data_IF_646332942739
#
_entry.id   IF_646332942739
#
_cell.length_a   1.000
_cell.length_b   1.000
_cell.length_c   1.000
_cell.angle_alpha   90.00
_cell.angle_beta   90.00
_cell.angle_gamma   90.00
#
_symmetry.space_group_name_H-M   'P 1'
#
loop_
_entity.id
_entity.type
_entity.pdbx_description
1 polymer ?
#
# COMPACT_ATOMS: atom_id res chain seq x y z
N UNK A 1 14.89 42.80 -74.29
CA UNK A 1 14.71 41.14 -74.65
C UNK A 1 14.98 40.60 -73.28
N UNK A 2 14.86 39.64 -72.99
CA UNK A 2 14.12 39.06 -71.86
C UNK A 2 15.23 37.76 -71.93
N UNK A 3 15.62 37.30 -70.57
CA UNK A 3 15.77 35.61 -70.38
C UNK A 3 14.97 35.62 -69.09
N UNK A 4 14.00 34.63 -69.48
CA UNK A 4 13.07 33.80 -68.25
C UNK A 4 13.89 33.03 -67.53
N UNK A 5 14.24 33.30 -66.38
CA UNK A 5 15.02 32.34 -65.33
C UNK A 5 14.01 30.97 -64.63
N UNK A 6 13.88 29.94 -65.41
CA UNK A 6 12.89 28.87 -65.06
C UNK A 6 13.55 28.11 -64.03
N UNK A 7 13.17 28.55 -62.47
CA UNK A 7 13.71 27.63 -61.12
C UNK A 7 12.61 26.62 -61.06
N UNK A 8 13.01 25.74 -61.13
CA UNK A 8 12.53 24.60 -60.98
C UNK A 8 12.05 24.09 -59.37
N UNK A 9 10.87 23.76 -58.96
CA UNK A 9 10.47 23.52 -57.61
C UNK A 9 11.48 22.43 -57.20
N UNK A 10 12.15 22.80 -56.06
CA UNK A 10 12.70 21.46 -55.32
C UNK A 10 11.98 20.33 -54.36
N UNK A 11 12.07 19.30 -54.81
CA UNK A 11 11.65 18.36 -54.91
C UNK A 11 11.80 18.41 -52.92
N UNK A 12 10.59 17.72 -52.22
CA UNK A 12 10.96 18.07 -50.81
C UNK A 12 11.11 16.26 -50.52
N UNK A 13 11.67 15.94 -50.47
CA UNK A 13 12.05 15.13 -49.99
C UNK A 13 11.17 14.32 -48.39
N UNK A 14 9.46 14.02 -48.75
CA UNK A 14 8.96 13.30 -47.19
C UNK A 14 9.75 12.03 -46.80
N UNK A 15 10.59 12.16 -45.94
CA UNK A 15 10.93 11.09 -45.13
C UNK A 15 9.81 10.28 -44.14
N UNK A 16 9.73 9.22 -44.44
CA UNK A 16 8.78 8.36 -43.61
C UNK A 16 8.54 8.12 -42.86
N UNK A 17 7.83 9.41 -41.89
CA UNK A 17 7.59 9.39 -40.44
C UNK A 17 7.37 7.67 -39.60
N UNK A 18 8.82 7.52 -39.19
CA UNK A 18 8.60 6.06 -38.19
C UNK A 18 7.58 6.12 -37.73
N UNK A 19 6.30 5.24 -37.92
CA UNK A 19 4.57 4.76 -37.50
C UNK A 19 5.27 4.19 -35.77
N UNK A 20 4.97 5.17 -34.87
CA UNK A 20 5.00 4.74 -33.67
C UNK A 20 4.16 3.66 -33.30
N UNK A 21 4.84 2.59 -33.26
CA UNK A 21 3.62 1.27 -32.68
C UNK A 21 2.23 1.46 -31.86
N UNK A 22 2.07 1.93 -32.20
CA UNK A 22 0.06 2.47 -31.79
C UNK A 22 -0.51 1.09 -30.76
N UNK A 23 -0.26 0.30 -29.38
CA UNK A 23 -0.67 -0.36 -28.65
C UNK A 23 -1.62 0.02 -29.01
N UNK A 24 -2.39 -1.49 -29.80
CA UNK A 24 -3.99 -1.66 -29.85
C UNK A 24 -4.89 -1.52 -28.35
N UNK A 25 -6.11 -0.86 -28.26
CA UNK A 25 -6.85 -0.46 -27.77
C UNK A 25 -7.23 -1.87 -26.74
N UNK A 26 -6.79 -3.16 -27.21
CA UNK A 26 -6.98 -4.56 -26.18
C UNK A 26 -5.56 -4.45 -25.27
N UNK A 27 -4.79 -4.91 -25.96
CA UNK A 27 -3.15 -5.00 -25.34
C UNK A 27 -3.55 -3.57 -24.47
N UNK A 28 -3.67 -2.56 -24.27
CA UNK A 28 -3.71 -1.80 -22.92
C UNK A 28 -4.77 -2.00 -22.43
N UNK A 29 -6.27 -2.60 -22.46
CA UNK A 29 -6.78 -3.00 -21.84
C UNK A 29 -6.41 -4.29 -20.70
N UNK A 30 -5.43 -5.37 -21.43
CA UNK A 30 -5.51 -6.78 -20.76
C UNK A 30 -4.00 -6.20 -20.23
N UNK A 31 -3.10 -4.77 -20.21
CA UNK A 31 -2.17 -5.08 -19.53
C UNK A 31 -2.62 -4.12 -17.69
N UNK A 32 -3.75 -3.32 -18.20
CA UNK A 32 -4.35 -2.57 -17.36
C UNK A 32 -4.16 -3.92 -16.27
N UNK A 33 -5.11 -4.44 -16.75
CA UNK A 33 -5.85 -5.45 -15.59
C UNK A 33 -4.77 -6.61 -15.11
N UNK A 34 -3.67 -7.40 -15.33
CA UNK A 34 -2.46 -7.49 -15.24
C UNK A 34 -1.51 -6.82 -14.66
N UNK A 35 -1.34 -5.68 -14.63
CA UNK A 35 -0.56 -4.70 -13.35
C UNK A 35 -1.36 -4.23 -12.01
N UNK A 36 -3.25 -4.33 -12.49
CA UNK A 36 -3.69 -4.91 -10.85
C UNK A 36 -3.55 -5.95 -10.57
N UNK A 37 -3.54 -7.12 -11.22
CA UNK A 37 -3.23 -8.44 -10.64
C UNK A 37 -1.75 -8.72 -9.52
N UNK A 38 -0.89 -7.96 -10.59
CA UNK A 38 0.45 -8.08 -10.12
C UNK A 38 0.67 -7.28 -8.76
N UNK A 39 0.19 -6.00 -8.65
CA UNK A 39 -0.13 -5.50 -7.94
C UNK A 39 -0.59 -6.11 -6.40
N UNK A 40 -1.80 -6.65 -6.96
CA UNK A 40 -2.33 -7.36 -5.32
C UNK A 40 -1.74 -8.34 -5.59
N UNK A 41 -0.90 -9.31 -5.94
CA UNK A 41 -0.04 -10.50 -5.58
C UNK A 41 1.20 -9.70 -4.90
N UNK A 42 1.53 -8.59 -4.82
CA UNK A 42 2.89 -8.11 -4.12
C UNK A 42 2.39 -7.76 -2.98
N UNK A 43 0.80 -7.22 -3.01
CA UNK A 43 0.45 -6.67 -1.58
C UNK A 43 0.18 -7.70 -0.72
N UNK A 44 -0.81 -8.90 -1.42
CA UNK A 44 -0.75 -10.36 -0.51
C UNK A 44 0.27 -10.86 0.26
N UNK A 45 1.84 -10.79 -0.24
CA UNK A 45 2.70 -11.02 0.72
C UNK A 45 2.95 -9.93 1.61
N UNK A 46 2.66 -9.03 1.80
CA UNK A 46 2.80 -8.18 2.91
C UNK A 46 1.93 -8.92 4.22
N UNK A 47 0.78 -9.00 3.88
CA UNK A 47 0.41 -9.63 4.96
C UNK A 47 0.31 -11.07 5.25
N UNK A 48 0.68 -11.92 4.04
CA UNK A 48 1.07 -13.62 4.32
C UNK A 48 1.88 -14.02 5.53
N UNK A 49 2.83 -13.68 5.82
CA UNK A 49 3.46 -13.27 7.50
C UNK A 49 2.32 -13.59 8.56
N UNK A 50 1.74 -12.77 8.57
CA UNK A 50 0.91 -12.30 9.80
C UNK A 50 0.14 -13.36 10.50
N UNK A 51 -0.30 -14.11 9.71
CA UNK A 51 -1.07 -15.27 10.80
C UNK A 51 -0.21 -16.27 11.17
N UNK A 52 1.40 -16.26 10.60
CA UNK A 52 2.40 -17.37 10.60
C UNK A 52 3.14 -17.16 11.93
N UNK A 53 3.59 -15.54 12.62
CA UNK A 53 3.92 -15.23 13.35
C UNK A 53 3.88 -15.77 15.11
N UNK A 54 2.80 -16.29 15.54
CA UNK A 54 2.65 -17.47 16.41
C UNK A 54 3.49 -18.65 16.17
N UNK A 55 3.69 -19.21 14.88
CA UNK A 55 4.60 -20.59 14.79
C UNK A 55 5.96 -20.24 15.04
N UNK A 56 6.44 -18.97 14.29
CA UNK A 56 7.99 -18.53 14.78
C UNK A 56 8.09 -18.30 16.09
N UNK A 57 7.35 -17.83 16.57
CA UNK A 57 7.10 -17.13 17.76
C UNK A 57 7.75 -17.99 18.97
N UNK A 58 6.85 -19.03 19.08
CA UNK A 58 6.97 -20.68 19.37
C UNK A 58 8.11 -21.26 19.02
N UNK A 59 8.56 -21.89 17.82
CA UNK A 59 9.59 -22.57 17.24
C UNK A 59 11.21 -21.71 17.65
N UNK A 60 11.26 -20.17 17.24
CA UNK A 60 12.35 -19.19 17.35
C UNK A 60 12.24 -18.44 19.03
N UNK A 61 11.54 -18.77 19.66
CA UNK A 61 11.42 -18.25 21.23
C UNK A 61 11.71 -16.71 21.17
N UNK A 62 10.96 -15.81 20.26
CA UNK A 62 10.66 -14.85 20.28
C UNK A 62 9.51 -14.08 21.17
N UNK A 63 9.58 -12.70 21.74
CA UNK A 63 8.24 -12.16 22.06
C UNK A 63 7.55 -11.30 21.22
N UNK A 64 6.77 -10.39 22.03
CA UNK A 64 6.20 -9.67 20.80
C UNK A 64 6.53 -8.33 20.26
N UNK A 65 7.91 -8.36 21.16
CA UNK A 65 8.86 -7.31 20.20
C UNK A 65 9.49 -7.70 19.01
N UNK A 66 9.66 -8.87 18.73
CA UNK A 66 9.83 -9.87 17.42
C UNK A 66 9.17 -9.33 16.82
N UNK A 67 7.81 -9.67 17.00
CA UNK A 67 6.43 -9.81 15.98
C UNK A 67 6.89 -8.40 15.25
N UNK A 68 6.36 -7.41 15.89
CA UNK A 68 6.96 -5.99 15.90
C UNK A 68 7.39 -5.25 15.02
N UNK A 69 8.66 -6.08 15.10
CA UNK A 69 10.23 -5.78 14.89
C UNK A 69 9.97 -6.29 13.62
N UNK A 70 9.76 -7.24 12.88
CA UNK A 70 9.07 -8.28 11.55
C UNK A 70 8.56 -7.13 10.71
N UNK A 71 7.17 -6.83 11.69
CA UNK A 71 6.70 -5.93 10.50
C UNK A 71 6.95 -4.57 10.62
N UNK A 72 7.79 -4.14 11.37
CA UNK A 72 8.34 -2.29 11.21
C UNK A 72 9.57 -2.52 10.46
N UNK A 73 10.19 -3.34 10.09
CA UNK A 73 11.36 -3.84 9.54
C UNK A 73 10.59 -3.63 7.81
N UNK A 74 9.75 -4.32 7.06
CA UNK A 74 8.85 -4.31 6.40
C UNK A 74 8.69 -2.74 5.95
N UNK A 75 8.11 -2.17 6.74
CA UNK A 75 7.65 -0.71 6.57
C UNK A 75 8.64 0.08 6.45
N UNK A 76 9.85 -0.21 6.68
CA UNK A 76 11.15 0.40 6.59
C UNK A 76 11.92 0.27 5.05
N UNK A 77 11.76 -0.83 5.71
CA UNK A 77 12.40 -1.76 3.83
C UNK A 77 11.42 -0.24 2.00
N UNK A 78 10.19 -0.67 2.17
CA UNK A 78 9.36 0.10 1.81
C UNK A 78 9.56 1.62 1.87
N UNK A 79 9.80 2.50 2.91
CA UNK A 79 10.62 3.41 3.12
C UNK A 79 11.64 4.32 2.31
N UNK A 80 12.67 3.00 2.44
CA UNK A 80 14.01 3.13 1.50
C UNK A 80 13.83 3.24 0.36
N UNK A 81 13.00 2.20 -0.09
CA UNK A 81 12.51 2.15 -1.40
C UNK A 81 11.92 3.30 -2.38
N UNK A 82 10.93 3.57 -1.54
CA UNK A 82 10.35 4.72 -2.27
C UNK A 82 10.87 6.36 -2.06
N UNK A 83 11.91 6.38 -0.98
CA UNK A 83 13.11 7.47 -1.30
C UNK A 83 14.19 7.47 -2.60
N UNK A 84 14.07 6.18 -2.49
CA UNK A 84 15.59 5.66 -3.36
C UNK A 84 15.42 5.57 -4.88
N UNK A 85 14.42 4.26 -4.58
CA UNK A 85 13.75 3.93 -6.26
C UNK A 85 12.48 4.38 -6.83
N UNK A 86 12.11 5.34 -6.63
CA UNK A 86 10.71 5.76 -6.90
C UNK A 86 10.82 6.54 -8.34
N UNK A 87 11.93 6.89 -8.61
CA UNK A 87 11.85 7.54 -10.20
C UNK A 87 13.02 6.43 -11.01
N UNK A 88 13.18 5.17 -10.30
CA UNK A 88 13.68 3.81 -11.27
C UNK A 88 12.96 3.63 -12.47
N UNK A 89 11.72 3.72 -12.43
CA UNK A 89 10.49 3.29 -13.27
C UNK A 89 10.28 4.37 -14.20
N UNK A 90 10.66 5.12 -14.22
CA UNK A 90 10.89 6.28 -15.03
C UNK A 90 11.51 6.63 -15.93
N UNK A 91 12.64 5.73 -15.66
CA UNK A 91 13.74 6.22 -16.47
C UNK A 91 14.39 4.74 -16.93
N UNK A 92 14.47 3.64 -16.39
CA UNK A 92 14.58 2.27 -17.03
C UNK A 92 13.11 2.00 -17.82
N UNK A 93 11.84 2.31 -17.68
CA UNK A 93 10.85 2.06 -18.48
C UNK A 93 9.73 0.94 -17.08
N UNK A 94 8.87 0.84 -16.94
CA UNK A 94 7.89 0.40 -16.13
C UNK A 94 7.89 -1.32 -15.74
N UNK A 95 7.94 -1.89 -17.26
CA UNK A 95 8.08 -3.19 -17.14
C UNK A 95 9.25 -4.38 -17.03
N UNK A 96 10.68 -3.79 -17.12
CA UNK A 96 11.78 -3.93 -16.99
C UNK A 96 11.96 -3.84 -15.22
N UNK A 97 11.97 -2.85 -14.43
CA UNK A 97 11.82 -2.68 -13.03
C UNK A 97 10.42 -3.26 -12.77
N UNK A 98 9.36 -3.72 -12.93
CA UNK A 98 8.70 -4.17 -12.27
C UNK A 98 9.03 -5.98 -12.14
N UNK A 99 9.96 -6.30 -13.13
CA UNK A 99 10.22 -8.00 -13.48
C UNK A 99 11.72 -8.00 -12.39
N UNK A 100 12.66 -6.44 -12.30
CA UNK A 100 13.56 -6.84 -11.67
C UNK A 100 13.00 -6.81 -9.99
N UNK A 101 12.18 -6.07 -9.74
CA UNK A 101 11.08 -6.08 -8.44
C UNK A 101 10.63 -7.48 -7.76
N UNK A 102 9.76 -8.02 -8.67
CA UNK A 102 9.45 -9.23 -8.94
C UNK A 102 10.46 -10.32 -8.62
N UNK A 103 11.82 -10.25 -9.39
CA UNK A 103 12.82 -10.57 -9.12
C UNK A 103 12.95 -11.09 -7.45
N UNK A 104 13.92 -9.67 -6.53
CA UNK A 104 14.33 -9.27 -5.85
C UNK A 104 12.90 -9.90 -4.30
N UNK A 105 11.72 -10.16 -5.07
CA UNK A 105 10.78 -10.69 -4.21
C UNK A 105 9.98 -11.85 -4.00
N UNK A 106 10.91 -12.91 -5.25
CA UNK A 106 11.26 -14.07 -5.18
C UNK A 106 12.39 -14.83 -4.50
N UNK A 107 13.51 -14.07 -4.36
CA UNK A 107 14.48 -14.04 -3.61
C UNK A 107 14.19 -13.27 -2.09
N UNK A 108 13.58 -12.49 -1.81
CA UNK A 108 12.44 -12.56 -0.16
C UNK A 108 12.01 -13.80 0.04
N UNK A 109 10.97 -14.04 -0.95
CA UNK A 109 9.97 -15.57 -0.55
C UNK A 109 11.08 -16.81 -0.46
N UNK A 110 12.05 -16.50 -1.12
CA UNK A 110 12.81 -18.07 -0.77
C UNK A 110 13.39 -17.34 0.63
N UNK A 111 14.36 -16.72 0.57
CA UNK A 111 14.69 -16.32 2.33
C UNK A 111 13.98 -16.27 3.38
N UNK A 112 12.83 -16.25 3.35
CA UNK A 112 11.65 -16.87 4.40
C UNK A 112 11.71 -18.66 4.46
N UNK A 113 11.81 -18.86 3.16
CA UNK A 113 11.76 -20.92 3.20
C UNK A 113 12.72 -21.29 3.61
N UNK A 114 14.37 -20.95 4.15
CA UNK A 114 15.56 -20.81 5.19
C UNK A 114 15.61 -20.12 6.20
N UNK A 115 15.22 -19.29 6.55
CA UNK A 115 15.01 -18.29 7.67
C UNK A 115 14.31 -19.28 8.94
N UNK A 116 15.87 -19.73 9.67
CA UNK A 116 16.13 -20.55 10.67
C UNK A 116 15.81 -19.68 12.17
N UNK A 117 15.92 -17.89 11.63
CA UNK A 117 16.17 -17.44 13.42
C UNK A 117 15.18 -15.99 12.95
N UNK A 118 15.59 -15.55 14.17
CA UNK A 118 14.32 -14.05 13.89
C UNK A 118 15.40 -13.22 12.97
N UNK A 119 16.49 -13.58 12.68
CA UNK A 119 17.52 -12.24 12.11
C UNK A 119 16.97 -12.79 10.27
N UNK A 120 16.99 -13.98 10.11
CA UNK A 120 16.08 -14.06 8.42
C UNK A 120 15.12 -13.91 8.13
N UNK A 121 14.46 -13.71 9.30
CA UNK A 121 13.36 -12.99 8.80
C UNK A 121 13.39 -11.88 9.00
N UNK A 122 13.81 -10.98 9.65
CA UNK A 122 13.91 -9.46 9.27
C UNK A 122 14.65 -9.20 7.81
N UNK A 123 15.93 -9.68 7.62
CA UNK A 123 16.28 -9.80 5.99
C UNK A 123 15.22 -9.79 5.08
N UNK A 124 14.36 -10.84 5.65
CA UNK A 124 13.56 -11.67 4.26
C UNK A 124 12.30 -10.52 4.27
N UNK A 125 12.08 -9.62 5.38
CA UNK A 125 11.10 -8.49 5.62
C UNK A 125 11.60 -7.36 4.88
N UNK A 126 13.13 -7.02 5.20
CA UNK A 126 13.67 -5.41 4.22
C UNK A 126 13.67 -6.10 3.11
N UNK A 127 14.07 -7.19 2.63
CA UNK A 127 13.89 -7.38 1.25
C UNK A 127 12.44 -7.50 0.53
N UNK A 128 11.86 -7.91 0.85
CA UNK A 128 10.87 -7.84 0.62
C UNK A 128 9.89 -6.40 0.65
N UNK A 129 10.26 -5.73 2.10
CA UNK A 129 9.93 -4.23 1.73
C UNK A 129 10.12 -2.95 0.57
N UNK A 130 11.49 -3.04 0.23
CA UNK A 130 12.29 -3.07 -0.91
C UNK A 130 11.37 -3.12 -2.20
N UNK A 131 11.29 -4.09 -2.27
CA UNK A 131 10.59 -5.43 -3.48
C UNK A 131 9.43 -4.35 -3.62
N UNK A 132 8.36 -4.37 -2.89
CA UNK A 132 7.00 -4.09 -2.64
C UNK A 132 6.70 -2.01 -2.71
N UNK A 133 7.72 -1.37 -2.49
CA UNK A 133 7.97 -0.28 -3.08
C UNK A 133 8.56 0.11 -4.11
N UNK A 134 9.10 -0.33 -4.89
CA UNK A 134 9.39 -0.36 -5.68
C UNK A 134 8.22 -0.51 -7.01
N UNK A 135 7.57 -1.31 -6.58
CA UNK A 135 6.47 -2.45 -7.19
C UNK A 135 4.86 -1.20 -6.78
N UNK A 136 4.91 -0.76 -5.90
CA UNK A 136 4.19 0.14 -5.44
C UNK A 136 3.47 1.36 -6.16
N UNK A 137 5.28 1.68 -6.31
CA UNK A 137 5.24 3.19 -7.23
C UNK A 137 4.87 2.99 -9.03
N UNK A 138 5.79 2.06 -9.50
CA UNK A 138 5.38 1.32 -10.70
C UNK A 138 4.43 0.92 -11.10
N UNK A 139 3.80 0.47 -10.37
CA UNK A 139 2.10 -0.54 -10.49
C UNK A 139 0.99 1.16 -10.33
N UNK A 140 1.24 1.86 -9.73
CA UNK A 140 0.30 2.84 -9.11
C UNK A 140 0.76 4.14 -10.53
N UNK A 141 1.83 4.31 -10.86
CA UNK A 141 2.31 5.08 -12.16
C UNK A 141 1.71 4.12 -13.63
N UNK A 142 1.96 2.93 -13.67
CA UNK A 142 1.92 1.90 -14.60
C UNK A 142 -0.38 1.94 -15.24
N UNK A 143 -0.04 2.30 -14.04
CA UNK A 143 -1.94 1.97 -13.90
C UNK A 143 -2.38 3.48 -14.28
N UNK A 144 -2.10 4.54 -14.00
CA UNK A 144 -2.24 5.38 -14.53
C UNK A 144 -2.40 5.88 -16.60
N UNK A 145 -1.12 5.59 -16.10
CA UNK A 145 -0.83 5.86 -17.76
C UNK A 145 -1.74 4.55 -18.62
N UNK A 146 -1.90 3.20 -18.15
CA UNK A 146 -2.75 2.20 -19.00
C UNK A 146 -4.53 2.49 -18.62
N UNK A 147 -4.65 3.71 -17.90
CA UNK A 147 -6.07 3.37 -17.57
C UNK A 147 -7.11 4.30 -19.23
N UNK A 148 -7.87 4.15 -18.83
CA UNK A 148 -8.93 4.91 -20.21
C UNK A 148 -9.16 6.38 -20.11
N UNK A 149 -8.92 7.41 -20.98
CA UNK A 149 -8.54 8.79 -20.78
C UNK A 149 -10.35 9.07 -20.54
N UNK A 150 -11.00 7.86 -20.72
CA UNK A 150 -12.46 9.13 -20.66
C UNK A 150 -12.77 8.53 -18.47
N UNK A 151 -12.08 7.55 -18.16
CA UNK A 151 -11.92 7.22 -16.78
C UNK A 151 -11.14 7.08 -16.05
N UNK A 152 -10.59 8.50 -15.80
CA UNK A 152 -9.17 8.55 -14.63
C UNK A 152 -9.35 7.87 -13.66
N UNK A 153 -10.49 7.85 -13.31
CA UNK A 153 -10.96 7.58 -11.31
C UNK A 153 -10.72 6.23 -11.48
N UNK A 154 -10.72 5.34 -12.52
CA UNK A 154 -10.51 3.92 -12.88
C UNK A 154 -9.31 3.51 -12.42
N UNK A 155 -8.13 4.10 -12.72
CA UNK A 155 -6.65 4.04 -12.03
C UNK A 155 -6.62 4.16 -10.65
N UNK A 156 -6.99 4.74 -9.88
CA UNK A 156 -6.99 5.18 -8.07
C UNK A 156 -8.02 4.43 -7.64
N UNK A 157 -8.90 3.87 -8.59
CA UNK A 157 -9.97 3.01 -7.75
C UNK A 157 -9.13 1.69 -7.88
N UNK A 158 -8.49 1.01 -8.83
CA UNK A 158 -7.99 -0.41 -9.02
C UNK A 158 -6.65 -0.24 -8.48
N UNK A 159 -5.91 1.08 -8.22
CA UNK A 159 -4.75 0.85 -7.34
C UNK A 159 -5.08 0.52 -5.70
N UNK A 160 -6.10 0.85 -5.47
CA UNK A 160 -6.77 0.76 -4.12
C UNK A 160 -7.29 -0.22 -3.62
N UNK A 161 -7.85 -1.49 -5.23
CA UNK A 161 -8.50 -2.52 -4.47
C UNK A 161 -7.14 -3.55 -4.88
N UNK A 162 -6.29 -3.27 -5.96
CA UNK A 162 -5.28 -4.39 -5.85
C UNK A 162 -4.61 -3.84 -4.07
N UNK A 163 -4.12 -3.12 -3.70
CA UNK A 163 -3.74 -2.82 -2.51
C UNK A 163 -4.21 -3.29 -1.08
N UNK A 164 -5.41 -2.29 -1.04
CA UNK A 164 -6.42 -3.42 0.51
C UNK A 164 -6.23 -4.81 0.15
N UNK A 165 -7.30 -5.16 -1.50
CA UNK A 165 -7.67 -6.54 -1.71
C UNK A 165 -6.54 -7.62 -1.45
N UNK A 166 -5.59 -6.95 -2.16
CA UNK A 166 -3.74 -8.24 -1.57
C UNK A 166 -3.96 -8.02 -0.38
N UNK A 167 -3.44 -7.17 0.61
CA UNK A 167 -3.45 -7.08 1.78
C UNK A 167 -4.51 -8.27 2.79
N UNK A 168 -5.65 -7.80 2.02
CA UNK A 168 -6.96 -8.96 2.66
C UNK A 168 -6.68 -10.55 2.38
N UNK A 169 -6.34 -10.20 1.07
CA UNK A 169 -6.49 -11.63 0.82
C UNK A 169 -4.62 -12.81 0.98
N UNK A 170 -4.08 -11.68 1.42
CA UNK A 170 -3.22 -12.55 1.93
C UNK A 170 -3.01 -13.21 3.42
N UNK A 171 -3.34 -12.10 3.87
CA UNK A 171 -3.89 -12.83 5.40
C UNK A 171 -4.84 -14.24 5.25
N UNK A 172 -5.79 -14.29 4.57
CA UNK A 172 -6.82 -15.17 4.63
C UNK A 172 -5.89 -16.32 4.05
N UNK A 173 -5.00 -16.02 3.07
CA UNK A 173 -4.61 -17.15 1.90
C UNK A 173 -3.67 -17.64 3.10
N UNK A 174 -2.98 -16.98 4.09
CA UNK A 174 -2.15 -17.81 4.95
C UNK A 174 -2.76 -18.61 6.38
N UNK A 175 -3.70 -17.60 6.34
CA UNK A 175 -4.51 -18.44 7.18
C UNK A 175 -4.94 -20.05 6.77
N UNK A 176 -5.54 -19.67 5.97
CA UNK A 176 -6.03 -21.36 5.16
C UNK A 176 -4.93 -22.71 5.28
N UNK A 177 -3.88 -22.00 4.61
CA UNK A 177 -3.10 -22.85 4.67
C UNK A 177 -2.14 -23.17 5.83
N UNK A 178 -2.39 -22.25 7.21
CA UNK A 178 -2.08 -22.78 8.48
C UNK A 178 -2.77 -23.45 9.38
N UNK A 179 -4.56 -23.49 8.37
CA UNK A 179 -5.35 -24.34 8.91
C UNK A 179 -5.39 -25.95 8.54
N UNK A 180 -5.45 -25.83 7.18
CA UNK A 180 -5.03 -27.44 6.52
C UNK A 180 -3.65 -27.88 6.23
N UNK A 181 -2.41 -27.29 6.34
CA UNK A 181 -1.16 -27.89 6.00
C UNK A 181 -0.60 -28.10 7.79
N UNK A 182 0.62 -29.31 7.19
CA UNK A 182 1.24 -29.24 9.03
C UNK A 182 1.98 -28.79 9.15
N UNK A 183 3.17 -27.85 7.88
CA UNK A 183 3.74 -27.05 7.66
C UNK A 183 3.74 -25.57 7.12
N UNK A 184 2.83 -25.03 7.66
CA UNK A 184 2.18 -23.36 7.20
C UNK A 184 3.93 -22.65 6.93
N UNK A 185 4.57 -22.53 7.57
CA UNK A 185 5.84 -21.60 7.66
C UNK A 185 6.55 -21.63 6.22
N UNK A 186 6.37 -23.07 5.62
CA UNK A 186 7.06 -23.62 4.39
C UNK A 186 6.16 -23.38 3.29
N UNK A 187 4.83 -23.75 3.53
CA UNK A 187 3.85 -24.08 2.38
C UNK A 187 3.60 -22.39 2.11
N UNK A 188 3.38 -21.61 2.97
CA UNK A 188 2.92 -20.58 2.82
C UNK A 188 3.49 -19.76 1.25
N UNK A 189 4.66 -20.36 1.74
CA UNK A 189 5.97 -19.39 0.71
C UNK A 189 6.19 -20.23 -0.53
N UNK A 190 6.06 -21.34 -0.68
CA UNK A 190 6.26 -22.33 -1.62
C UNK A 190 5.33 -21.99 -2.51
N UNK A 191 3.68 -21.78 -2.25
CA UNK A 191 2.86 -21.54 -3.17
C UNK A 191 3.05 -20.34 -3.32
N UNK A 192 3.26 -19.15 -2.52
CA UNK A 192 3.56 -17.85 -2.84
C UNK A 192 4.63 -17.47 -4.08
N UNK A 193 5.72 -18.32 -3.63
CA UNK A 193 6.56 -18.13 -4.88
C UNK A 193 5.76 -18.29 -6.03
N UNK A 194 5.35 -19.67 -6.14
CA UNK A 194 4.46 -20.11 -7.65
C UNK A 194 3.83 -18.99 -7.64
N UNK A 195 2.95 -18.18 -7.14
CA UNK A 195 2.35 -16.99 -7.58
C UNK A 195 2.77 -15.79 -8.18
N UNK A 196 4.58 -15.65 -7.39
CA UNK A 196 5.06 -14.94 -7.92
C UNK A 196 5.65 -14.94 -9.39
N UNK A 197 6.13 -16.15 -9.36
CA UNK A 197 6.66 -17.06 -10.80
C UNK A 197 6.03 -16.23 -11.93
N UNK A 198 4.49 -16.60 -11.41
CA UNK A 198 3.16 -15.98 -12.45
C UNK A 198 2.96 -14.98 -12.64
N UNK A 199 2.98 -14.00 -11.75
CA UNK A 199 3.32 -12.50 -11.79
C UNK A 199 4.17 -12.30 -12.79
N UNK A 200 5.82 -12.37 -12.70
CA UNK A 200 6.56 -11.72 -13.45
C UNK A 200 6.10 -12.36 -15.15
N UNK A 201 5.95 -14.06 -15.15
CA UNK A 201 5.31 -14.19 -16.70
C UNK A 201 4.11 -13.52 -17.09
N UNK A 202 2.97 -12.72 -16.39
CA UNK A 202 1.97 -11.86 -16.17
C UNK A 202 2.87 -10.81 -17.11
N UNK A 203 3.87 -10.28 -16.23
CA UNK A 203 4.92 -8.97 -16.39
C UNK A 203 5.17 -8.88 -17.93
N UNK A 204 5.58 -9.53 -18.51
CA UNK A 204 6.01 -10.07 -20.18
C UNK A 204 5.35 -9.62 -21.11
N UNK A 205 3.50 -9.81 -20.22
CA UNK A 205 3.05 -9.07 -21.99
C UNK A 205 2.51 -7.65 -21.65
N UNK A 206 2.88 -7.61 -20.13
CA UNK A 206 2.43 -5.83 -20.45
C UNK A 206 2.84 -5.33 -21.51
N UNK A 207 2.16 -3.94 -21.89
CA UNK A 207 3.00 -3.51 -22.68
C UNK A 207 3.85 -2.52 -21.94
N UNK A 208 4.78 -1.78 -22.79
CA UNK A 208 5.98 -0.60 -22.36
C UNK A 208 5.11 0.49 -22.52
N UNK A 209 5.07 1.28 -21.29
CA UNK A 209 4.45 3.04 -21.30
C UNK A 209 5.34 4.17 -21.67
N UNK A 210 6.42 3.72 -21.00
CA UNK A 210 7.44 4.37 -21.08
C UNK A 210 8.56 4.88 -22.34
N UNK A 211 9.07 5.67 -22.41
CA UNK A 211 10.04 5.84 -23.90
C UNK A 211 11.36 5.97 -22.83
N UNK A 212 12.26 4.94 -22.99
CA UNK A 212 13.31 5.01 -22.06
C UNK A 212 14.41 6.32 -22.51
N UNK A 213 14.34 7.40 -21.40
CA UNK A 213 15.47 8.15 -21.34
C UNK A 213 16.78 7.80 -21.65
N UNK A 214 17.98 8.06 -22.35
CA UNK A 214 19.19 7.73 -22.04
C UNK A 214 19.67 8.34 -21.01
N UNK A 215 20.14 7.39 -20.17
CA UNK A 215 20.91 7.84 -19.05
C UNK A 215 20.62 7.87 -17.73
N UNK A 216 20.94 6.81 -16.95
CA UNK A 216 20.63 6.42 -15.49
C UNK A 216 20.88 7.54 -14.20
N UNK A 217 20.14 8.24 -14.24
CA UNK A 217 20.59 9.36 -13.28
C UNK A 217 19.52 8.41 -11.65
N UNK A 218 20.54 7.79 -10.65
CA UNK A 218 19.74 7.78 -9.23
C UNK A 218 19.63 9.09 -8.08
N UNK A 219 18.45 9.71 -8.81
CA UNK A 219 17.82 10.98 -7.98
C UNK A 219 16.99 10.37 -6.80
N UNK A 220 18.06 10.80 -5.25
CA UNK A 220 17.27 10.51 -4.31
C UNK A 220 16.04 11.42 -4.27
N UNK A 221 14.56 10.84 -4.32
CA UNK A 221 13.65 11.58 -3.98
C UNK A 221 12.95 12.52 -2.65
N UNK A 222 13.49 13.50 -2.80
CA UNK A 222 13.22 14.70 -1.23
C UNK A 222 11.58 14.65 -1.15
N UNK A 223 10.97 14.37 -0.04
CA UNK A 223 9.97 14.97 0.49
C UNK A 223 9.72 16.25 0.31
N UNK A 224 8.50 16.43 -0.67
CA UNK A 224 7.92 17.66 -1.15
C UNK A 224 6.71 18.10 -1.01
N UNK A 225 6.23 19.44 -0.33
CA UNK A 225 5.62 20.56 0.00
C UNK A 225 4.87 21.17 -0.48
N UNK A 226 3.84 21.05 -0.74
CA UNK A 226 3.22 22.41 -1.89
C UNK A 226 3.60 24.16 -1.14
N UNK A 227 3.59 24.69 -1.53
CA UNK A 227 3.66 26.08 -1.30
C UNK A 227 2.23 27.26 -0.82
N UNK A 228 2.83 27.86 0.30
CA UNK A 228 1.37 28.70 0.61
C UNK A 228 0.81 28.25 1.14
N UNK A 229 -0.47 28.60 0.83
CA UNK A 229 -2.30 27.82 1.50
C UNK A 229 -2.13 25.94 1.75
N UNK A 230 -1.51 26.16 1.21
CA UNK A 230 -1.58 24.20 0.49
C UNK A 230 -1.38 23.55 1.05
N UNK A 231 0.12 24.05 1.76
CA UNK A 231 0.79 23.37 2.46
C UNK A 231 0.03 22.88 4.10
N UNK A 232 -0.74 23.95 4.69
CA UNK A 232 -1.68 23.68 5.84
C UNK A 232 -2.32 22.10 5.33
N UNK A 233 -2.85 22.26 4.75
CA UNK A 233 -4.20 21.10 3.99
C UNK A 233 -3.34 19.78 3.63
N UNK A 234 -2.23 20.27 3.29
CA UNK A 234 -1.21 18.41 2.79
C UNK A 234 -0.84 18.27 4.14
N UNK A 235 -0.51 18.82 4.98
CA UNK A 235 -0.04 18.46 6.33
C UNK A 235 -1.52 17.90 7.31
N UNK A 236 -2.71 18.38 7.09
CA UNK A 236 -3.74 17.92 7.86
C UNK A 236 -3.80 16.89 7.03
N UNK A 237 -3.58 16.62 5.49
CA UNK A 237 -4.05 15.26 4.76
C UNK A 237 -2.72 14.04 4.89
N UNK A 238 -1.91 14.37 5.68
CA UNK A 238 -0.34 13.50 5.86
C UNK A 238 -0.83 13.03 7.19
N UNK A 239 -0.82 14.07 8.47
CA UNK A 239 -1.54 13.58 9.84
C UNK A 239 -2.89 12.03 9.96
N UNK A 240 -3.68 13.22 8.40
CA UNK A 240 -5.27 11.61 8.56
C UNK A 240 -4.44 10.55 7.91
N UNK A 241 -3.67 10.15 6.69
CA UNK A 241 -3.29 9.29 6.34
C UNK A 241 -2.09 8.36 7.87
N UNK A 242 -1.58 9.16 8.25
CA UNK A 242 -0.51 8.40 9.48
C UNK A 242 -1.50 7.55 10.20
N UNK A 243 -2.88 8.80 10.28
CA UNK A 243 -3.66 8.06 11.70
C UNK A 243 -4.09 6.69 11.44
N UNK A 244 -4.88 6.58 10.11
CA UNK A 244 -5.25 5.58 9.19
C UNK A 244 -4.40 4.29 9.15
N UNK A 245 -2.93 4.82 8.70
CA UNK A 245 -2.33 3.65 8.41
C UNK A 245 -1.65 3.07 10.16
N UNK A 246 -1.97 3.96 11.32
CA UNK A 246 -1.45 3.57 12.54
C UNK A 246 -2.86 2.47 13.10
N UNK A 247 -3.66 2.38 12.53
CA UNK A 247 -5.17 1.48 12.40
C UNK A 247 -4.56 0.21 12.29
N UNK A 248 -3.73 -0.04 10.61
CA UNK A 248 -3.81 -1.09 9.90
C UNK A 248 -2.46 -1.29 10.66
N UNK A 249 -1.19 -0.50 11.28
CA UNK A 249 -0.23 -1.44 12.02
C UNK A 249 -0.76 -1.85 12.88
N UNK A 250 -1.93 -1.30 14.07
CA UNK A 250 -2.05 -2.33 15.00
C UNK A 250 -3.14 -3.58 14.61
N UNK A 251 -3.85 -3.61 13.90
CA UNK A 251 -4.05 -4.55 13.24
C UNK A 251 -3.46 -5.89 12.56
N UNK A 252 -2.25 -5.46 12.18
CA UNK A 252 -1.92 -6.64 11.51
C UNK A 252 -1.02 -6.89 12.52
N UNK A 253 -0.50 -6.18 14.05
CA UNK A 253 0.54 -6.91 14.57
C UNK A 253 -0.16 -7.22 16.22
N UNK A 254 -0.88 -6.64 16.44
CA UNK A 254 -1.61 -7.06 17.93
C UNK A 254 -3.19 -7.82 17.65
N UNK A 255 -3.71 -7.57 16.43
CA UNK A 255 -4.93 -8.57 16.50
C UNK A 255 -5.08 -10.06 16.34
N UNK A 256 -3.79 -10.65 16.07
CA UNK A 256 -3.71 -12.13 16.13
C UNK A 256 -3.34 -12.98 17.69
N UNK A 257 -2.35 -11.80 18.22
CA UNK A 257 -2.49 -12.29 19.80
C UNK A 257 -3.57 -11.53 20.44
N UNK A 258 -4.47 -10.82 20.20
CA UNK A 258 -5.55 -11.05 20.98
C UNK A 258 -6.55 -11.43 20.94
N UNK A 259 -6.71 -12.34 19.27
CA UNK A 259 -7.97 -12.75 19.04
C UNK A 259 -6.77 -14.21 20.12
N UNK A 260 -5.90 -14.76 20.40
CA UNK A 260 -5.51 -16.07 20.66
C UNK A 260 -5.89 -16.02 22.17
N UNK A 261 -5.33 -14.93 22.51
CA UNK A 261 -4.91 -14.65 24.37
C UNK A 261 -6.40 -14.34 25.22
N UNK A 262 -6.84 -13.09 24.35
CA UNK A 262 -8.39 -13.33 25.20
C UNK A 262 -9.80 -13.58 24.46
N UNK A 263 -9.96 -13.90 23.20
CA UNK A 263 -10.90 -14.31 22.42
C UNK A 263 -10.85 -15.83 22.64
N UNK A 264 -9.63 -16.34 22.92
CA UNK A 264 -9.58 -18.01 22.68
C UNK A 264 -10.09 -18.66 21.63
N UNK A 265 -9.44 -18.17 20.67
CA UNK A 265 -9.69 -18.09 18.92
C UNK A 265 -8.20 -18.60 18.62
N UNK A 266 -8.16 -20.13 18.57
CA UNK A 266 -6.78 -20.75 18.39
C UNK A 266 -6.70 -21.05 16.47
N UNK A 267 -7.99 -20.97 16.49
CA UNK A 267 -7.82 -21.25 14.69
C UNK A 267 -6.93 -20.30 13.48
N UNK A 268 -6.05 -20.70 13.33
CA UNK A 268 -5.56 -19.62 12.45
C UNK A 268 -5.98 -19.07 11.15
N UNK A 269 -7.13 -19.44 10.66
CA UNK A 269 -8.01 -19.12 9.72
C UNK A 269 -9.07 -18.34 10.44
N UNK A 270 -9.51 -18.48 11.06
CA UNK A 270 -10.67 -17.26 11.95
C UNK A 270 -10.00 -16.32 12.54
N UNK A 271 -8.16 -16.27 13.08
CA UNK A 271 -7.59 -14.96 13.09
C UNK A 271 -7.05 -14.20 11.95
N UNK A 272 -6.77 -15.03 10.84
CA UNK A 272 -6.75 -14.42 9.80
C UNK A 272 -7.65 -13.59 8.98
N UNK A 273 -8.81 -13.71 8.80
CA UNK A 273 -10.35 -13.70 8.78
C UNK A 273 -10.56 -12.33 9.13
N UNK A 274 -10.32 -12.42 11.02
CA UNK A 274 -10.30 -11.02 11.44
C UNK A 274 -9.56 -9.96 10.91
N UNK A 275 -8.20 -9.90 10.60
CA UNK A 275 -6.95 -9.16 10.05
C UNK A 275 -7.69 -8.67 9.00
N UNK A 276 -8.11 -9.54 8.12
CA UNK A 276 -8.68 -9.45 6.67
C UNK A 276 -9.78 -8.17 6.77
N UNK A 277 -10.78 -7.82 7.87
CA UNK A 277 -11.99 -7.61 7.46
C UNK A 277 -11.24 -5.84 7.90
N UNK A 278 -10.56 -5.39 8.48
CA UNK A 278 -10.25 -3.87 7.86
C UNK A 278 -9.71 -3.65 6.76
N UNK A 279 -9.00 -4.38 6.00
CA UNK A 279 -8.37 -4.32 4.16
C UNK A 279 -9.61 -4.47 3.61
N UNK A 280 -10.57 -5.46 3.75
CA UNK A 280 -11.78 -5.23 2.74
C UNK A 280 -12.93 -4.39 3.43
N UNK A 281 -13.03 -3.92 4.77
CA UNK A 281 -14.12 -3.01 4.78
C UNK A 281 -13.46 -1.39 4.42
N UNK A 282 -12.14 -1.52 3.93
CA UNK A 282 -11.21 -0.16 3.21
C UNK A 282 -11.54 -0.35 2.07
N UNK A 283 -11.56 -1.58 1.28
CA UNK A 283 -11.57 -1.84 -0.05
C UNK A 283 -13.27 -1.25 -0.23
N UNK A 284 -14.06 -1.85 0.18
CA UNK A 284 -15.44 -1.65 0.52
C UNK A 284 -15.74 -0.60 0.25
N UNK A 285 -15.35 0.37 1.15
CA UNK A 285 -15.70 1.80 1.33
C UNK A 285 -15.59 2.41 0.04
N UNK A 286 -14.07 2.16 -1.04
CA UNK A 286 -13.90 3.22 -1.92
C UNK A 286 -14.89 2.64 -3.51
N UNK A 287 -15.03 1.30 -3.44
CA UNK A 287 -15.85 0.99 -4.58
C UNK A 287 -17.36 0.90 -4.45
N UNK A 288 -18.00 0.63 -3.30
CA UNK A 288 -19.12 0.82 -3.23
C UNK A 288 -19.73 2.35 -3.24
N UNK A 289 -20.85 2.37 -3.79
CA UNK A 289 -21.97 3.70 -3.72
C UNK A 289 -21.96 4.19 -2.91
N UNK A 290 -21.50 5.09 -1.52
CA UNK A 290 -22.27 5.64 -0.63
C UNK A 290 -23.13 6.68 -0.65
N UNK A 291 -23.99 6.98 0.62
CA UNK A 291 -24.52 8.53 0.41
C UNK A 291 -23.56 9.42 0.66
N UNK A 292 -24.48 11.04 0.10
CA UNK A 292 -23.86 12.44 -0.47
C UNK A 292 -23.02 12.89 0.78
N UNK A 293 -23.47 11.79 2.11
CA UNK A 293 -22.99 12.84 3.63
C UNK A 293 -21.72 11.71 3.60
N UNK A 294 -21.12 11.08 3.22
CA UNK A 294 -19.94 9.98 3.25
C UNK A 294 -18.94 11.07 2.06
N UNK A 295 -19.30 11.95 1.26
CA UNK A 295 -19.11 12.51 0.07
C UNK A 295 -17.63 13.35 0.91
N UNK A 296 -18.62 14.29 1.98
CA UNK A 296 -18.27 15.47 2.97
C UNK A 296 -16.74 15.08 3.27
N UNK A 297 -15.55 16.08 3.56
CA UNK A 297 -14.17 16.02 3.53
C UNK A 297 -13.89 15.33 5.03
N UNK A 298 -14.74 15.71 6.20
CA UNK A 298 -14.84 15.07 7.54
C UNK A 298 -15.20 13.53 7.73
N UNK A 299 -15.88 13.19 6.66
CA UNK A 299 -16.79 11.75 6.78
C UNK A 299 -16.01 10.57 6.90
N UNK A 300 -14.52 10.59 6.52
CA UNK A 300 -13.64 9.69 6.42
C UNK A 300 -12.85 9.64 7.89
N UNK A 301 -12.49 10.66 8.40
CA UNK A 301 -12.01 11.15 9.31
C UNK A 301 -12.88 10.46 10.93
N UNK A 302 -14.18 10.96 10.68
CA UNK A 302 -15.16 11.09 11.69
C UNK A 302 -15.40 9.34 11.95
N UNK A 303 -15.80 8.42 10.65
CA UNK A 303 -15.50 7.23 10.46
C UNK A 303 -14.74 6.53 11.04
N UNK A 304 -13.55 6.84 10.82
CA UNK A 304 -12.64 6.50 11.38
C UNK A 304 -12.11 6.75 13.11
N UNK A 305 -12.77 7.61 13.95
CA UNK A 305 -12.61 8.22 15.21
C UNK A 305 -13.67 7.07 15.41
N UNK A 306 -14.77 7.05 15.09
CA UNK A 306 -16.19 6.15 15.52
C UNK A 306 -15.81 4.78 15.49
N UNK A 307 -15.28 4.12 15.02
CA UNK A 307 -14.85 2.89 14.44
C UNK A 307 -13.97 2.27 15.60
N UNK A 308 -12.72 3.36 15.80
CA UNK A 308 -11.40 3.49 16.60
C UNK A 308 -12.01 3.32 18.05
N UNK A 309 -13.05 3.69 18.10
CA UNK A 309 -14.16 3.79 19.56
C UNK A 309 -14.87 2.59 19.81
N UNK A 310 -15.12 2.21 18.85
CA UNK A 310 -16.17 0.77 19.07
C UNK A 310 -14.80 -0.23 18.94
N UNK A 311 -14.47 -0.35 18.28
CA UNK A 311 -13.06 -1.19 18.45
C UNK A 311 -12.52 -1.35 19.62
N UNK A 312 -11.81 -0.13 20.48
CA UNK A 312 -11.31 -0.02 21.70
C UNK A 312 -12.29 -0.55 22.42
N UNK A 313 -13.42 0.02 22.86
CA UNK A 313 -14.61 -0.56 23.94
C UNK A 313 -14.97 -2.03 23.78
N UNK A 314 -14.39 -2.82 22.19
CA UNK A 314 -14.75 -3.91 21.86
C UNK A 314 -13.81 -4.69 22.45
N UNK A 315 -12.35 -4.26 22.68
CA UNK A 315 -11.25 -4.95 23.25
C UNK A 315 -11.49 -5.03 24.87
N UNK A 316 -11.21 -3.44 25.05
CA UNK A 316 -11.98 -3.48 26.54
C UNK A 316 -13.26 -4.37 27.59
N UNK A 317 -13.91 -4.53 26.74
CA UNK A 317 -15.10 -5.20 26.73
C UNK A 317 -15.37 -7.28 26.57
N UNK A 318 -14.12 -7.14 26.26
CA UNK A 318 -13.87 -8.83 25.08
C UNK A 318 -14.77 -9.24 24.50
N UNK A 319 -15.48 -8.21 24.23
CA UNK A 319 -16.79 -8.37 22.78
C UNK A 319 -16.36 -8.49 21.71
N UNK A 320 -16.29 -9.84 21.10
CA UNK A 320 -16.17 -10.22 19.76
C UNK A 320 -17.15 -9.49 18.44
N UNK A 321 -18.20 -9.16 19.23
CA UNK A 321 -19.71 -8.79 18.46
C UNK A 321 -18.80 -7.16 18.41
N UNK A 322 -18.47 -6.63 19.06
CA UNK A 322 -18.15 -4.98 19.50
C UNK A 322 -16.93 -5.13 18.10
N UNK A 323 -15.68 -5.66 18.65
CA UNK A 323 -14.61 -5.46 18.01
C UNK A 323 -14.80 -5.43 16.78
N UNK A 324 -15.58 -6.57 15.57
CA UNK A 324 -15.75 -6.97 14.20
C UNK A 324 -16.90 -5.86 13.42
N UNK A 325 -17.48 -5.00 14.52
CA UNK A 325 -18.54 -3.89 14.18
C UNK A 325 -17.42 -2.88 13.94
N UNK A 326 -16.61 -2.05 15.45
CA UNK A 326 -15.40 -1.80 15.57
C UNK A 326 -14.79 -1.93 14.02
N UNK A 327 -13.99 -2.53 14.10
CA UNK A 327 -12.90 -3.25 13.02
C UNK A 327 -13.26 -2.48 11.63
N UNK A 328 -15.23 -3.27 11.30
CA UNK A 328 -15.36 -2.95 9.97
C UNK A 328 -15.79 -1.40 9.73
N UNK A 329 -16.36 -0.61 10.90
CA UNK A 329 -16.35 0.96 10.73
C UNK A 329 -14.73 1.39 10.50
N UNK A 330 -13.70 1.32 11.47
CA UNK A 330 -12.68 1.53 11.45
C UNK A 330 -12.24 1.45 10.00
N UNK A 331 -12.16 0.39 9.42
CA UNK A 331 -11.57 0.16 7.72
C UNK A 331 -12.28 0.59 6.79
N UNK A 332 -13.51 0.96 7.32
CA UNK A 332 -14.17 2.02 5.77
C UNK A 332 -13.77 3.18 6.55
N UNK A 333 -13.47 3.60 7.30
CA UNK A 333 -12.71 5.49 7.51
C UNK A 333 -11.23 5.37 7.04
N UNK A 334 -10.64 3.97 7.40
CA UNK A 334 -9.32 4.02 6.31
C UNK A 334 -9.34 4.06 5.04
N UNK A 335 -10.26 3.06 4.49
CA UNK A 335 -10.28 3.39 3.06
C UNK A 335 -10.49 4.89 2.27
N UNK A 336 -11.27 5.54 3.21
CA UNK A 336 -12.03 6.51 2.97
C UNK A 336 -10.63 7.84 3.16
N UNK A 337 -10.11 7.63 4.42
CA UNK A 337 -8.98 8.72 4.15
C UNK A 337 -7.85 8.13 3.31
N UNK A 338 -7.72 7.59 3.24
CA UNK A 338 -6.68 6.95 1.91
C UNK A 338 -7.03 7.30 0.43
N UNK A 339 -8.11 7.19 0.51
CA UNK A 339 -8.54 7.05 -1.13
C UNK A 339 -8.51 8.80 -1.27
N UNK A 340 -9.35 9.42 -0.76
CA UNK A 340 -9.07 10.85 -0.75
C UNK A 340 -7.89 11.21 -0.68
N UNK A 341 -7.16 10.98 0.41
CA UNK A 341 -6.19 11.92 0.53
C UNK A 341 -4.76 11.94 -0.97
N UNK A 342 -4.71 10.12 -1.08
CA UNK A 342 -4.17 10.53 -2.41
C UNK A 342 -4.98 11.04 -3.60
N UNK A 343 -6.24 10.95 -3.96
CA UNK A 343 -6.88 12.19 -4.82
C UNK A 343 -6.35 13.80 -4.72
N UNK A 344 -6.26 13.70 -3.47
CA UNK A 344 -6.44 15.62 -2.79
C UNK A 344 -4.63 16.01 -3.21
N UNK A 345 -3.75 15.06 -2.84
CA UNK A 345 -2.31 14.84 -2.72
C UNK A 345 -2.15 14.87 -4.45
N UNK A 346 -2.61 14.17 -5.50
CA UNK A 346 -2.59 14.26 -6.72
C UNK A 346 -2.68 15.69 -7.56
N UNK A 347 -3.89 16.73 -6.39
CA UNK A 347 -5.02 17.77 -7.12
C UNK A 347 -3.68 18.99 -6.94
N UNK A 348 -3.28 18.80 -5.61
CA UNK A 348 -2.66 19.86 -5.28
C UNK A 348 -1.18 20.08 -5.68
N UNK A 349 -0.16 19.19 -6.35
CA UNK A 349 0.64 19.04 -6.53
C UNK A 349 0.97 18.93 -8.23
N UNK A 350 1.93 20.07 -8.17
CA UNK A 350 2.40 20.59 -9.66
C UNK A 350 2.89 19.68 -10.69
N UNK A 351 2.45 19.43 -12.04
CA UNK A 351 2.89 18.25 -12.61
C UNK A 351 4.55 17.35 -12.51
N UNK A 352 5.16 18.66 -12.26
CA UNK A 352 6.82 18.16 -12.20
C UNK A 352 6.83 17.91 -10.81
N UNK A 353 6.54 18.23 -9.75
CA UNK A 353 6.32 17.48 -8.54
C UNK A 353 5.96 16.80 -7.63
N UNK A 354 4.66 16.05 -8.99
CA UNK A 354 3.51 14.92 -8.33
C UNK A 354 3.90 13.66 -7.61
N UNK A 355 4.81 13.06 -8.18
CA UNK A 355 5.58 11.82 -7.93
C UNK A 355 6.29 12.44 -6.37
N UNK A 356 7.16 13.49 -6.38
CA UNK A 356 7.92 13.61 -4.81
C UNK A 356 6.34 13.70 -3.89
N UNK A 357 5.73 14.63 -4.30
CA UNK A 357 4.21 14.82 -3.70
C UNK A 357 3.56 13.57 -3.34
N UNK A 358 3.32 12.31 -3.93
CA UNK A 358 2.84 11.49 -3.85
C UNK A 358 3.63 10.26 -2.63
N UNK A 359 5.06 10.40 -2.65
CA UNK A 359 5.58 9.85 -2.47
C UNK A 359 5.87 10.21 -0.87
N UNK A 360 5.86 11.34 -0.67
CA UNK A 360 5.53 12.38 0.74
C UNK A 360 4.59 11.36 1.24
N UNK A 361 3.34 11.29 0.92
CA UNK A 361 1.88 10.71 1.19
C UNK A 361 2.28 9.61 1.63
N UNK A 362 2.63 8.78 0.68
CA UNK A 362 2.93 7.18 1.05
C UNK A 362 3.87 7.08 2.50
N UNK A 363 5.09 8.13 2.55
CA UNK A 363 6.06 8.35 3.93
C UNK A 363 5.02 7.89 4.68
N UNK A 364 4.47 9.23 4.81
CA UNK A 364 3.33 9.44 6.28
C UNK A 364 2.87 8.57 6.59
N UNK A 365 2.35 7.31 5.16
CA UNK A 365 1.67 6.17 5.72
C UNK A 365 2.24 5.43 6.26
N UNK A 366 3.70 5.09 5.99
CA UNK A 366 4.33 3.82 6.21
C UNK A 366 4.78 4.46 7.52
N UNK A 367 4.93 5.67 7.60
CA UNK A 367 5.71 6.47 9.08
C UNK A 367 4.16 5.69 10.31
N UNK A 368 3.40 6.19 9.69
CA UNK A 368 1.81 5.91 11.04
C UNK A 368 2.09 4.33 10.92
N UNK A 369 2.17 3.57 9.93
CA UNK A 369 1.85 2.24 9.96
C UNK A 369 2.84 1.38 11.26
N UNK A 370 4.16 2.21 11.14
CA UNK A 370 5.54 1.61 11.96
C UNK A 370 6.33 2.25 13.12
N UNK A 371 6.01 3.53 13.08
CA UNK A 371 6.09 4.34 14.74
C UNK A 371 5.30 3.91 15.54
N UNK A 372 3.56 4.35 15.62
CA UNK A 372 2.99 3.36 16.54
C UNK A 372 3.19 2.37 16.69
N UNK A 373 3.15 1.18 15.98
CA UNK A 373 3.36 0.09 16.48
C UNK A 373 4.30 -0.54 16.97
N UNK A 374 5.57 0.19 16.68
CA UNK A 374 6.88 -0.59 17.42
C UNK A 374 6.46 0.44 18.71
N UNK A 375 5.93 1.70 18.89
CA UNK A 375 5.91 2.25 20.25
C UNK A 375 5.04 1.10 21.18
N UNK A 376 3.65 0.66 20.27
CA UNK A 376 2.99 -0.02 21.29
C UNK A 376 3.51 -1.22 21.56
N UNK A 377 4.42 -1.83 20.59
CA UNK A 377 5.45 -3.20 21.34
C UNK A 377 6.04 -3.04 22.50
N UNK A 378 6.56 -1.74 22.53
CA UNK A 378 7.49 -1.36 23.48
C UNK A 378 6.45 -1.25 24.51
N UNK A 379 5.97 -0.09 24.63
CA UNK A 379 4.98 -0.05 25.69
C UNK A 379 3.82 -1.05 26.14
N UNK A 380 3.61 -2.80 25.58
CA UNK A 380 2.49 -3.88 26.23
C UNK A 380 3.96 -4.55 26.71
N UNK A 381 5.21 -4.32 26.62
CA UNK A 381 6.22 -4.65 28.03
C UNK A 381 6.22 -4.39 29.33
N UNK A 382 5.64 -3.09 29.52
CA UNK A 382 5.76 -1.96 30.65
C UNK A 382 4.94 -1.80 31.08
N UNK A 383 3.30 -1.71 30.22
CA UNK A 383 2.17 -1.02 30.76
C UNK A 383 1.24 -2.28 30.13
N UNK A 384 1.65 -3.36 29.95
CA UNK A 384 0.26 -4.01 29.54
C UNK A 384 -0.84 -3.61 28.57
N UNK A 385 -1.02 -5.01 27.97
CA UNK A 385 -1.88 -4.73 26.49
C UNK A 385 -2.91 -3.77 26.81
N UNK A 386 -3.87 -3.50 27.50
CA UNK A 386 -4.85 -2.88 28.03
C UNK A 386 -4.43 -0.53 27.47
N UNK A 387 -3.45 -1.05 28.78
CA UNK A 387 -3.06 0.60 28.68
C UNK A 387 -2.49 0.84 27.63
N UNK A 388 -1.43 0.14 27.04
CA UNK A 388 -1.06 0.49 25.70
C UNK A 388 -1.82 0.38 24.73
N UNK A 389 -2.55 0.07 24.36
CA UNK A 389 -4.15 0.26 22.86
C UNK A 389 -5.00 1.18 23.87
N UNK A 390 -5.03 2.12 24.61
CA UNK A 390 -5.78 2.68 25.15
C UNK A 390 -4.46 3.99 24.42
N UNK A 391 -3.53 4.39 25.24
CA UNK A 391 -2.62 5.44 24.81
C UNK A 391 -2.55 5.92 23.26
N UNK A 392 -2.29 4.72 22.50
CA UNK A 392 -2.45 4.18 21.25
C UNK A 392 -3.42 5.27 20.27
N UNK A 393 -4.57 4.83 20.62
CA UNK A 393 -6.02 5.04 20.62
C UNK A 393 -6.43 6.50 20.79
N UNK A 394 -5.73 7.17 21.68
CA UNK A 394 -5.47 8.47 22.07
C UNK A 394 -4.92 9.47 20.91
N UNK A 395 -4.03 8.69 20.59
CA UNK A 395 -2.58 9.19 19.82
C UNK A 395 -3.51 9.51 18.63
N UNK A 396 -4.18 8.14 17.81
CA UNK A 396 -4.52 8.29 17.01
C UNK A 396 -5.80 9.23 16.62
N UNK A 397 -6.94 9.28 17.55
CA UNK A 397 -8.09 10.22 17.52
C UNK A 397 -7.33 12.03 17.83
N UNK A 398 -6.15 11.78 18.68
CA UNK A 398 -5.72 13.38 17.98
C UNK A 398 -4.99 13.52 17.36
N UNK A 399 -4.09 13.14 16.71
CA UNK A 399 -3.68 13.47 15.15
C UNK A 399 -4.95 13.03 14.42
N UNK A 400 -6.02 11.94 14.26
CA UNK A 400 -6.84 12.74 13.12
C UNK A 400 -7.93 13.79 13.75
N UNK A 401 -7.93 14.10 14.74
CA UNK A 401 -8.57 15.61 14.77
C UNK A 401 -7.69 16.57 14.56
N UNK A 402 -6.73 16.80 14.67
CA UNK A 402 -5.79 17.69 14.24
C UNK A 402 -5.64 18.08 12.65
N UNK A 403 -5.61 16.81 11.98
CA UNK A 403 -5.04 16.70 11.08
C UNK A 403 -6.67 17.12 9.91
N UNK A 404 -7.88 16.69 10.42
CA UNK A 404 -9.01 17.02 10.25
C UNK A 404 -9.22 18.66 10.70
N UNK A 405 -8.77 19.40 11.10
CA UNK A 405 -8.90 20.73 11.41
C UNK A 405 -7.89 21.36 10.50
N UNK A 406 -6.64 20.68 10.22
CA UNK A 406 -5.69 21.63 9.49
C UNK A 406 -6.30 21.48 8.08
N UNK A 407 -7.43 20.15 7.88
CA UNK A 407 -7.76 19.81 6.14
C UNK A 407 -9.23 20.25 6.12
N UNK A 408 -9.54 20.92 6.79
CA UNK A 408 -11.35 21.13 6.78
C UNK A 408 -11.22 23.04 6.24
N UNK A 409 -10.27 23.45 7.16
CA UNK A 409 -10.64 25.02 6.71
C UNK A 409 -10.56 25.73 5.64
N UNK A 410 -10.61 24.73 4.08
CA UNK A 410 -11.37 25.48 3.15
C UNK A 410 -12.35 24.85 2.95
N UNK A 411 -13.32 24.00 2.96
CA UNK A 411 -14.60 23.68 2.86
C UNK A 411 -15.10 24.47 3.19
N UNK A 412 -15.35 25.23 4.13
CA UNK A 412 -16.31 26.56 4.59
C UNK A 412 -16.60 27.99 3.88
N UNK A 413 -15.60 27.95 2.62
CA UNK A 413 -15.64 29.11 2.50
C UNK A 413 -15.75 29.64 0.48
N UNK A 414 -16.46 28.25 0.28
CA UNK A 414 -16.57 28.13 -1.16
C UNK A 414 -18.27 27.34 -1.17
#
# INVERSE_FOLDING_TARGET
MNADDERAPAMTTITPRKRGRTTSRRSTRIGFWLVAAVYAVVMMGGTLPIPLYRFWSASMHFGSFGTTAIFAVYAFGVLVSLLVFASLSDQLGRRPVLIGALIVLGISTAVFLVAGDLTGLLIARFVFGLAAGVITATANAALAELARKDKPQAASTMSTVANMGGLGLGSIAAGTVARFFSDPTHEVFWWYLIVVGLAVVAVIVVPETVKKEAGFHAEVRRPSLPGGHDRRMFLGILGLVLAAFAVNGVFSSLVPAFVQNQLHIDDALASAALVSIVFFAALLAQVLPHPRIADGPLAGPVILIAGSIVFETGLLAGSVSLFIVGTVVAGAGVGLVFGRGIGVTQRLADPERRADMVATYFLAAYIGSTVPTLGLGILNQTLGTTASTLILFVVIVVITAIGSGLAARRGLRQ
#
